data_IF_320238560879
#
_entry.id   IF_320238560879
#
_cell.length_a   1.000
_cell.length_b   1.000
_cell.length_c   1.000
_cell.angle_alpha   90.00
_cell.angle_beta   90.00
_cell.angle_gamma   90.00
#
_symmetry.space_group_name_H-M   'P 1'
#
loop_
_entity.id
_entity.type
_entity.pdbx_description
1 polymer ?
#
# COMPACT_ATOMS: atom_id res chain seq x y z
N UNK A 1 14.12 24.69 -6.18
CA UNK A 1 15.43 24.62 -6.69
C UNK A 1 16.22 26.16 -6.08
N UNK A 2 16.13 27.13 -6.82
CA UNK A 2 16.71 27.81 -6.69
C UNK A 2 16.96 28.65 -5.24
N UNK A 3 15.86 28.88 -4.45
CA UNK A 3 16.05 28.66 -2.69
C UNK A 3 16.56 28.14 -1.99
N UNK A 4 16.70 27.04 -2.30
CA UNK A 4 16.97 25.86 -1.59
C UNK A 4 18.99 25.79 -1.93
N UNK A 5 19.02 26.16 -2.81
CA UNK A 5 20.73 26.07 -3.37
C UNK A 5 21.16 27.20 -3.17
N UNK A 6 20.65 28.56 -3.14
CA UNK A 6 20.85 29.32 -2.06
C UNK A 6 20.87 29.63 -0.68
N UNK A 7 20.16 28.85 -0.13
CA UNK A 7 19.97 28.32 1.54
C UNK A 7 21.62 28.45 2.10
N UNK A 8 21.34 29.32 2.97
CA UNK A 8 22.46 29.47 4.28
C UNK A 8 22.42 28.61 4.91
N UNK A 9 20.90 27.96 5.26
CA UNK A 9 21.02 27.09 6.45
C UNK A 9 20.75 25.76 5.87
N UNK A 10 20.85 24.67 7.16
CA UNK A 10 20.59 23.07 6.22
C UNK A 10 19.47 23.08 6.14
N UNK A 11 18.80 22.39 5.19
CA UNK A 11 17.71 21.80 4.58
C UNK A 11 17.46 20.36 4.20
N UNK A 12 16.40 19.76 4.16
CA UNK A 12 16.08 18.22 4.47
C UNK A 12 15.13 17.89 3.31
N UNK A 13 15.18 17.54 2.22
CA UNK A 13 14.19 17.38 0.93
C UNK A 13 13.70 16.19 0.79
N UNK A 14 12.37 15.88 0.98
CA UNK A 14 12.08 14.56 0.80
C UNK A 14 11.06 14.25 -0.80
N UNK A 15 11.77 13.66 -1.94
CA UNK A 15 10.58 13.05 -3.15
C UNK A 15 10.39 11.78 -3.09
N UNK A 16 8.92 12.14 -2.84
CA UNK A 16 8.49 10.70 -3.02
C UNK A 16 7.76 10.23 -4.11
N UNK A 17 7.54 8.93 -4.53
CA UNK A 17 6.98 8.40 -5.41
C UNK A 17 7.87 8.09 -6.69
N UNK A 18 9.45 8.43 -7.00
CA UNK A 18 9.93 8.51 -7.90
C UNK A 18 10.16 6.81 -8.71
N UNK A 19 9.11 6.07 -9.42
CA UNK A 19 9.01 4.84 -9.90
C UNK A 19 9.49 5.03 -11.53
N UNK A 20 9.51 5.81 -12.11
CA UNK A 20 10.50 5.99 -13.31
C UNK A 20 11.51 6.85 -13.66
N UNK A 21 12.35 5.86 -13.07
CA UNK A 21 13.53 6.54 -13.20
C UNK A 21 13.94 6.36 -14.52
N UNK A 22 13.15 6.11 -15.68
CA UNK A 22 13.67 5.99 -17.09
C UNK A 22 13.28 7.11 -17.75
N UNK A 23 11.96 7.51 -17.09
CA UNK A 23 11.32 9.02 -17.79
C UNK A 23 12.09 10.13 -17.77
N UNK A 24 12.88 10.37 -16.65
CA UNK A 24 13.67 11.67 -16.20
C UNK A 24 14.42 11.39 -15.38
N UNK A 25 15.71 12.38 -15.61
CA UNK A 25 16.66 12.27 -14.37
C UNK A 25 16.82 13.25 -13.31
N UNK A 26 16.08 12.88 -12.38
CA UNK A 26 15.97 13.35 -11.14
C UNK A 26 16.60 14.50 -10.53
N UNK A 27 18.15 14.13 -10.59
CA UNK A 27 19.32 15.02 -10.59
C UNK A 27 19.41 15.93 -10.90
N UNK A 28 19.01 16.45 -12.33
CA UNK A 28 18.24 17.75 -13.07
C UNK A 28 17.88 18.20 -12.34
N UNK A 29 17.01 17.98 -11.18
CA UNK A 29 16.31 18.98 -10.31
C UNK A 29 16.67 19.07 -8.95
N UNK A 30 17.35 18.21 -8.71
CA UNK A 30 18.12 18.36 -6.71
C UNK A 30 18.89 19.31 -7.10
N UNK A 31 18.59 20.35 -5.84
CA UNK A 31 19.46 21.71 -5.58
C UNK A 31 20.41 21.33 -5.48
N UNK A 32 21.74 21.63 -5.87
CA UNK A 32 22.67 21.47 -5.57
C UNK A 32 23.60 22.40 -4.32
N UNK A 33 23.67 21.93 -2.84
CA UNK A 33 24.35 22.67 -1.51
C UNK A 33 24.61 21.68 -1.16
N UNK A 34 26.02 22.34 -0.08
CA UNK A 34 26.36 21.40 1.15
C UNK A 34 25.74 21.40 1.95
N UNK A 35 24.98 21.68 2.09
CA UNK A 35 23.90 22.28 3.25
C UNK A 35 22.65 21.28 3.24
N UNK A 36 22.39 20.65 2.14
CA UNK A 36 21.23 20.07 1.71
C UNK A 36 21.25 18.62 1.61
N UNK A 37 20.13 17.62 2.57
CA UNK A 37 20.02 16.37 2.47
C UNK A 37 18.92 15.65 1.28
N UNK A 38 18.99 14.73 0.86
CA UNK A 38 17.36 14.42 -0.38
C UNK A 38 17.50 13.37 0.20
N UNK A 39 16.03 12.62 0.52
CA UNK A 39 15.62 11.50 0.42
C UNK A 39 14.24 11.31 -0.81
N UNK A 40 15.21 10.16 -1.21
CA UNK A 40 14.18 9.73 -2.29
C UNK A 40 13.33 8.30 -1.99
N UNK A 41 12.12 8.20 -1.95
CA UNK A 41 11.45 7.36 -2.37
C UNK A 41 11.10 6.88 -3.43
N UNK A 42 10.85 5.40 -3.85
CA UNK A 42 11.16 4.70 -4.79
C UNK A 42 10.89 3.07 -4.56
N UNK A 43 10.00 2.47 -5.58
CA UNK A 43 9.90 1.02 -5.88
C UNK A 43 10.52 0.58 -6.88
N UNK A 44 11.37 0.98 -7.38
CA UNK A 44 12.75 1.03 -8.73
C UNK A 44 13.74 0.95 -8.20
N UNK A 45 14.15 -0.39 -8.26
CA UNK A 45 15.46 -0.18 -7.78
C UNK A 45 16.93 0.08 -8.39
N UNK A 46 16.58 0.57 -9.97
CA UNK A 46 17.08 1.52 -10.73
C UNK A 46 17.66 2.72 -10.33
N UNK A 47 16.76 2.99 -9.24
CA UNK A 47 17.14 4.61 -8.43
C UNK A 47 18.67 4.53 -7.69
N UNK A 48 19.28 2.94 -7.77
CA UNK A 48 20.62 3.39 -7.07
C UNK A 48 21.69 4.00 -8.24
N UNK A 49 21.51 4.15 -9.22
CA UNK A 49 22.14 5.32 -9.88
C UNK A 49 22.14 6.80 -9.43
N UNK A 50 20.84 7.15 -8.58
CA UNK A 50 20.96 8.43 -8.01
C UNK A 50 21.36 8.47 -6.55
N UNK A 51 21.61 7.84 -5.85
CA UNK A 51 22.02 7.78 -4.75
C UNK A 51 22.24 6.22 -3.93
N UNK A 52 23.06 6.41 -2.37
CA UNK A 52 22.91 5.58 -1.40
C UNK A 52 21.35 4.70 -1.51
N UNK A 53 21.23 3.45 -1.95
CA UNK A 53 19.94 2.99 -2.03
C UNK A 53 19.88 2.15 -0.48
N UNK A 54 18.49 2.24 0.04
CA UNK A 54 18.12 1.21 1.77
C UNK A 54 16.98 0.78 1.42
N UNK A 55 17.09 -0.30 0.82
CA UNK A 55 16.34 -1.56 0.69
C UNK A 55 15.05 -1.82 1.93
N UNK A 56 13.74 -1.59 1.67
CA UNK A 56 12.70 -1.54 2.61
C UNK A 56 12.34 -3.30 2.38
N UNK A 57 12.54 -4.15 3.15
CA UNK A 57 11.78 -5.13 3.15
C UNK A 57 10.11 -5.45 4.31
N UNK A 58 9.90 -6.53 3.77
CA UNK A 58 8.17 -6.71 4.38
C UNK A 58 9.06 -6.93 6.21
N UNK A 59 7.61 -6.70 7.00
CA UNK A 59 8.10 -6.94 8.20
C UNK A 59 8.55 -8.32 8.69
N UNK A 60 9.16 -8.66 9.94
CA UNK A 60 9.80 -9.78 10.85
C UNK A 60 8.43 -10.64 10.97
N UNK A 61 8.69 -11.51 11.34
CA UNK A 61 6.78 -12.44 11.93
C UNK A 61 6.32 -11.66 13.42
N UNK A 62 7.45 -11.43 14.18
CA UNK A 62 6.69 -10.65 15.40
C UNK A 62 6.49 -9.60 14.68
N UNK A 63 7.00 -8.72 14.14
CA UNK A 63 6.41 -7.27 13.95
C UNK A 63 5.13 -7.36 13.05
N UNK A 64 4.94 -8.16 12.16
CA UNK A 64 3.68 -8.31 11.54
C UNK A 64 2.33 -8.82 12.70
N UNK A 65 2.57 -9.88 13.51
CA UNK A 65 1.99 -10.58 14.36
C UNK A 65 1.88 -9.20 15.15
N UNK A 66 2.49 -8.60 16.13
CA UNK A 66 2.26 -7.49 16.39
C UNK A 66 1.20 -6.28 16.06
N UNK A 67 1.56 -6.10 14.69
CA UNK A 67 0.62 -4.96 14.12
C UNK A 67 -0.39 -5.37 13.67
N UNK A 68 -0.91 -6.77 13.87
CA UNK A 68 -2.18 -7.44 13.96
C UNK A 68 -3.30 -7.50 14.91
N UNK A 69 -2.05 -7.78 15.84
CA UNK A 69 -2.53 -8.12 17.21
C UNK A 69 -3.27 -6.27 17.68
N UNK A 70 -2.27 -5.39 17.69
CA UNK A 70 -2.24 -3.93 17.89
C UNK A 70 -3.86 -3.09 17.55
N UNK A 71 -4.02 -3.78 15.86
CA UNK A 71 -4.79 -3.43 15.25
C UNK A 71 -6.42 -4.01 15.23
N UNK A 72 -6.31 -5.18 16.14
CA UNK A 72 -7.78 -6.02 16.50
C UNK A 72 -7.74 -5.40 17.99
N UNK A 73 -7.00 -4.93 18.86
CA UNK A 73 -7.23 -4.29 20.59
C UNK A 73 -7.28 -6.07 21.12
N UNK A 74 -6.94 -6.94 20.63
CA UNK A 74 -7.13 -7.88 22.01
C UNK A 74 -5.86 -8.43 22.30
N UNK A 75 -5.84 -8.83 23.67
CA UNK A 75 -4.94 -9.53 24.06
C UNK A 75 -4.50 -10.85 23.40
N UNK A 76 -2.95 -11.13 23.90
CA UNK A 76 -2.29 -12.22 23.49
C UNK A 76 -2.47 -13.29 23.76
N UNK A 77 -2.62 -14.72 23.31
CA UNK A 77 -2.55 -15.86 24.02
C UNK A 77 -1.90 -16.37 22.68
N UNK A 78 -1.22 -17.93 23.61
CA UNK A 78 -0.65 -18.78 22.64
C UNK A 78 -1.42 -19.35 21.08
N UNK A 79 -2.84 -19.09 21.32
CA UNK A 79 -3.68 -20.07 20.81
C UNK A 79 -4.23 -18.68 19.30
N UNK A 80 -4.10 -17.48 19.70
CA UNK A 80 -4.08 -15.93 19.20
C UNK A 80 -3.04 -15.95 18.46
N UNK A 81 -1.78 -15.96 19.44
CA UNK A 81 -0.28 -15.83 18.17
C UNK A 81 -0.55 -17.04 16.80
N UNK A 82 -0.39 -18.23 17.33
CA UNK A 82 -0.45 -19.17 16.31
C UNK A 82 -1.51 -18.50 14.52
N UNK A 83 -2.80 -18.58 15.06
CA UNK A 83 -3.52 -17.70 14.17
C UNK A 83 -3.30 -16.66 13.51
N UNK A 84 -2.38 -15.60 14.39
CA UNK A 84 -2.29 -14.64 13.93
C UNK A 84 -0.81 -14.78 12.85
N UNK A 85 0.16 -15.74 13.08
CA UNK A 85 1.17 -15.92 12.60
C UNK A 85 0.97 -16.64 11.13
N UNK A 86 -0.28 -17.61 10.93
CA UNK A 86 -0.75 -17.75 9.79
C UNK A 86 -1.46 -16.93 8.68
N UNK A 87 -2.10 -16.38 10.09
CA UNK A 87 -2.96 -15.22 8.64
C UNK A 87 -1.26 -13.95 8.09
N UNK A 88 -0.53 -13.43 8.77
CA UNK A 88 0.29 -12.83 8.55
C UNK A 88 1.35 -13.06 7.30
N UNK A 89 1.05 -14.75 7.40
CA UNK A 89 2.31 -15.28 6.45
C UNK A 89 1.52 -15.17 5.23
N UNK A 90 -0.07 -15.46 5.14
CA UNK A 90 -0.65 -15.12 3.52
C UNK A 90 -0.92 -13.95 3.08
N UNK A 91 -0.52 -12.68 4.08
CA UNK A 91 -0.10 -11.61 3.37
C UNK A 91 0.73 -11.40 3.12
N UNK A 92 1.68 -12.07 3.35
CA UNK A 92 2.89 -11.69 2.74
C UNK A 92 4.23 -10.89 4.05
N UNK A 93 3.38 -10.35 5.11
CA UNK A 93 4.01 -9.71 5.91
C UNK A 93 4.29 -8.23 5.36
N UNK A 94 3.34 -7.47 4.76
CA UNK A 94 2.90 -6.53 4.20
C UNK A 94 2.38 -5.82 5.25
N UNK A 95 2.97 -4.86 5.84
CA UNK A 95 2.23 -3.89 6.98
C UNK A 95 0.74 -3.49 6.45
N UNK A 96 0.61 -2.74 4.64
CA UNK A 96 -0.44 -2.13 4.39
C UNK A 96 -1.96 -3.57 4.48
N UNK A 97 -1.38 -4.71 3.89
CA UNK A 97 -2.16 -6.02 3.79
C UNK A 97 -2.73 -6.22 5.19
N UNK A 98 -1.75 -6.43 6.25
CA UNK A 98 -2.11 -6.73 7.56
C UNK A 98 -2.94 -5.31 8.31
N UNK A 99 -2.73 -4.15 7.72
CA UNK A 99 -3.83 -3.03 8.46
C UNK A 99 -5.04 -3.71 7.79
N UNK A 100 -5.26 -3.49 6.56
CA UNK A 100 -6.52 -3.36 5.74
C UNK A 100 -7.16 -4.83 6.38
N UNK A 101 -6.54 -5.73 6.83
CA UNK A 101 -7.10 -7.27 7.47
C UNK A 101 -7.51 -6.78 8.91
N UNK A 102 -6.70 -6.26 9.76
CA UNK A 102 -7.51 -5.95 10.72
C UNK A 102 -8.18 -5.02 11.16
N UNK A 103 -8.17 -4.05 9.92
CA UNK A 103 -9.45 -3.25 9.52
C UNK A 103 -10.60 -3.57 9.38
N UNK A 104 -10.75 -4.68 8.36
CA UNK A 104 -11.89 -5.33 8.09
C UNK A 104 -12.45 -6.49 9.25
N UNK A 105 -11.73 -7.01 9.59
CA UNK A 105 -11.88 -7.97 11.02
C UNK A 105 -12.77 -7.27 12.32
N UNK A 106 -11.92 -6.39 12.26
CA UNK A 106 -12.63 -5.30 13.55
C UNK A 106 -14.43 -4.35 12.97
N UNK A 107 -14.40 -4.31 11.75
CA UNK A 107 -15.66 -3.78 11.21
C UNK A 107 -16.65 -4.75 10.84
N UNK A 108 -16.59 -6.16 10.49
CA UNK A 108 -17.21 -6.83 10.29
C UNK A 108 -17.73 -7.97 11.33
N UNK A 109 -16.64 -7.89 12.41
CA UNK A 109 -16.60 -8.54 13.37
C UNK A 109 -16.34 -9.86 13.58
N UNK A 110 -15.25 -10.38 12.33
CA UNK A 110 -14.78 -11.56 12.27
C UNK A 110 -13.10 -11.73 12.80
N UNK A 111 -13.28 -13.31 13.63
CA UNK A 111 -12.28 -13.75 14.68
C UNK A 111 -11.14 -13.91 13.76
N UNK A 112 -10.17 -14.45 14.48
CA UNK A 112 -8.47 -14.68 13.81
C UNK A 112 -8.63 -15.83 13.02
N UNK A 113 -9.60 -16.53 13.29
CA UNK A 113 -9.60 -18.12 12.92
C UNK A 113 -10.63 -18.12 11.75
N UNK A 114 -12.14 -17.29 11.42
CA UNK A 114 -12.40 -17.40 10.41
C UNK A 114 -11.62 -16.24 9.59
N UNK A 115 -11.23 -15.54 9.62
CA UNK A 115 -10.63 -14.76 8.48
C UNK A 115 -10.00 -15.04 7.49
N UNK A 116 -9.40 -16.47 7.97
CA UNK A 116 -8.67 -17.03 6.52
C UNK A 116 -9.63 -17.68 5.36
N UNK A 117 -10.89 -18.10 6.28
CA UNK A 117 -11.69 -18.33 4.98
C UNK A 117 -12.17 -17.33 4.33
N UNK A 118 -12.58 -15.91 5.11
CA UNK A 118 -12.82 -14.59 4.25
C UNK A 118 -12.15 -14.09 3.11
N UNK A 119 -10.48 -14.27 3.22
CA UNK A 119 -9.49 -14.05 2.70
C UNK A 119 -9.27 -14.87 1.11
N UNK A 120 -9.26 -16.38 1.43
CA UNK A 120 -8.81 -17.28 0.49
C UNK A 120 -9.96 -17.25 -0.45
N UNK A 121 -11.75 -16.84 0.25
CA UNK A 121 -12.23 -16.91 -0.93
C UNK A 121 -12.65 -15.49 -2.02
N UNK A 122 -11.84 -14.40 -1.20
CA UNK A 122 -11.65 -13.08 -2.08
C UNK A 122 -10.52 -13.34 -2.75
N UNK A 123 -9.43 -14.21 -2.53
CA UNK A 123 -8.39 -14.48 -3.08
C UNK A 123 -8.43 -15.16 -4.45
N UNK A 124 -9.79 -15.74 -4.56
CA UNK A 124 -10.11 -17.00 -5.92
C UNK A 124 -10.58 -16.00 -6.75
N UNK A 125 -11.52 -15.50 -6.33
CA UNK A 125 -12.00 -14.52 -7.19
C UNK A 125 -11.04 -13.34 -7.52
N UNK A 126 -10.41 -12.92 -7.13
CA UNK A 126 -9.13 -11.76 -7.60
C UNK A 126 -8.05 -12.49 -8.80
N UNK A 127 -7.54 -13.72 -7.84
CA UNK A 127 -6.13 -13.99 -8.76
C UNK A 127 -6.89 -15.17 -10.23
N UNK A 128 -7.99 -15.25 -10.62
CA UNK A 128 -8.68 -15.62 -11.17
C UNK A 128 -9.41 -14.89 -12.26
N UNK A 129 -10.16 -13.46 -11.59
CA UNK A 129 -10.77 -12.95 -12.53
C UNK A 129 -9.98 -10.89 -12.95
N UNK A 130 -9.33 -10.93 -12.39
CA UNK A 130 -8.27 -9.46 -12.24
C UNK A 130 -7.47 -9.78 -13.21
N UNK A 131 -7.67 -9.13 -14.42
CA UNK A 131 -6.16 -9.24 -15.52
C UNK A 131 -4.75 -8.76 -14.95
N UNK A 132 -3.71 -8.81 -14.97
CA UNK A 132 -2.67 -8.56 -14.76
C UNK A 132 -2.78 -6.93 -14.40
N UNK A 133 -2.44 -6.35 -12.87
CA UNK A 133 -2.89 -5.61 -12.40
C UNK A 133 -2.48 -4.68 -12.79
N UNK A 134 -2.41 -3.61 -14.06
CA UNK A 134 -1.65 -2.48 -13.46
C UNK A 134 -0.05 -2.23 -13.96
N UNK A 135 0.31 -1.38 -14.43
CA UNK A 135 1.49 -0.61 -15.27
C UNK A 135 2.63 -0.52 -13.76
N UNK A 136 1.67 -0.45 -12.03
CA UNK A 136 2.33 -0.22 -11.17
C UNK A 136 3.43 -1.82 -10.78
N UNK A 137 3.14 -2.91 -11.88
CA UNK A 137 4.14 -3.79 -11.38
C UNK A 137 5.29 -3.85 -12.41
N UNK A 138 4.95 -2.86 -13.37
CA UNK A 138 6.11 -2.63 -14.64
C UNK A 138 7.09 -2.14 -13.99
N UNK A 139 7.16 -1.12 -12.93
CA UNK A 139 8.14 -0.14 -12.48
C UNK A 139 9.53 -0.63 -11.64
N UNK A 140 8.82 -2.06 -11.55
CA UNK A 140 9.53 -2.67 -9.84
C UNK A 140 10.61 -4.21 -10.56
N UNK A 141 10.09 -4.27 -11.63
CA UNK A 141 11.09 -5.35 -12.80
C UNK A 141 12.35 -5.30 -13.44
N UNK A 142 13.50 -5.49 -12.32
CA UNK A 142 14.24 -6.58 -12.63
C UNK A 142 13.92 -8.00 -13.18
N UNK A 143 14.96 -8.70 -13.63
CA UNK A 143 14.71 -10.12 -14.44
C UNK A 143 14.89 -11.33 -13.45
N UNK A 144 14.18 -10.78 -12.46
CA UNK A 144 13.98 -11.81 -11.50
C UNK A 144 12.46 -11.52 -10.38
N UNK A 145 12.06 -10.41 -10.47
CA UNK A 145 11.20 -9.89 -9.73
C UNK A 145 9.76 -9.11 -10.38
N UNK A 146 8.98 -9.89 -11.00
CA UNK A 146 7.83 -9.73 -11.75
C UNK A 146 7.12 -10.36 -11.20
N UNK A 147 7.13 -11.56 -10.98
CA UNK A 147 6.30 -12.66 -9.92
C UNK A 147 5.94 -12.32 -8.45
N UNK A 148 7.04 -11.83 -7.99
CA UNK A 148 6.62 -11.47 -6.63
C UNK A 148 5.91 -10.55 -6.38
N UNK A 149 6.25 -9.02 -6.96
CA UNK A 149 5.53 -7.60 -7.13
C UNK A 149 3.43 -7.67 -7.52
N UNK A 150 3.44 -9.00 -8.51
CA UNK A 150 2.27 -9.20 -8.65
C UNK A 150 1.60 -9.92 -7.84
N UNK A 151 1.91 -10.89 -7.00
CA UNK A 151 1.78 -11.90 -6.01
C UNK A 151 1.51 -10.54 -4.61
N UNK A 152 2.64 -9.49 -4.32
CA UNK A 152 2.29 -8.42 -3.28
C UNK A 152 1.21 -7.15 -3.49
N UNK A 153 1.04 -7.16 -4.98
CA UNK A 153 -0.22 -6.14 -5.12
C UNK A 153 -1.58 -6.84 -5.36
N UNK A 154 -1.45 -8.24 -5.55
CA UNK A 154 -3.09 -9.04 -5.21
C UNK A 154 -3.11 -8.97 -3.68
N UNK A 155 -2.68 -9.65 -3.10
CA UNK A 155 -2.34 -9.75 -1.67
C UNK A 155 -2.76 -8.37 -1.36
N UNK A 156 -2.47 -7.17 -0.97
CA UNK A 156 -2.69 -5.58 -1.12
C UNK A 156 -4.54 -5.86 -1.40
N UNK A 157 -4.56 -5.86 -2.90
CA UNK A 157 -5.54 -5.65 -2.99
C UNK A 157 -7.02 -6.67 -2.61
N UNK A 158 -6.58 -7.58 -2.56
CA UNK A 158 -7.50 -8.93 -1.74
C UNK A 158 -7.83 -8.37 -0.50
N UNK A 159 -6.91 -7.61 0.33
CA UNK A 159 -7.48 -7.35 1.74
C UNK A 159 -8.35 -5.94 1.79
N UNK A 160 -7.91 -5.07 0.86
CA UNK A 160 -8.78 -3.95 0.20
C UNK A 160 -10.42 -4.39 -0.36
N UNK A 161 -10.17 -5.17 -1.22
CA UNK A 161 -11.25 -6.06 -1.65
C UNK A 161 -12.68 -6.37 -0.57
N UNK A 162 -12.38 -7.10 0.16
CA UNK A 162 -12.96 -7.65 1.28
C UNK A 162 -13.29 -5.96 2.06
N UNK A 163 -12.82 -5.40 2.30
CA UNK A 163 -13.40 -4.35 3.14
C UNK A 163 -14.35 -3.10 1.60
N UNK A 164 -14.02 -3.44 0.76
CA UNK A 164 -14.83 -2.73 -0.35
C UNK A 164 -16.23 -3.66 -0.22
N UNK A 165 -16.24 -4.85 -0.59
CA UNK A 165 -17.26 -5.94 -0.05
C UNK A 165 -18.24 -5.59 0.96
N UNK A 166 -17.36 -5.38 2.02
CA UNK A 166 -18.63 -4.95 3.17
C UNK A 166 -19.19 -3.63 3.57
N UNK A 167 -19.12 -2.88 2.31
CA UNK A 167 -19.95 -1.70 2.06
C UNK A 167 -21.29 -2.05 1.54
N UNK A 168 -21.80 -3.55 1.45
CA UNK A 168 -22.94 -4.08 0.76
C UNK A 168 -23.56 -3.26 -0.54
N UNK A 169 -22.52 -3.48 -1.56
CA UNK A 169 -22.81 -2.55 -2.83
C UNK A 169 -24.38 -3.14 -3.46
N UNK A 170 -25.23 -4.46 -3.16
CA UNK A 170 -26.19 -4.00 -3.00
C UNK A 170 -27.51 -3.77 -2.12
N UNK A 171 -26.26 -3.02 -1.81
CA UNK A 171 -28.04 -1.96 -0.59
C UNK A 171 -27.92 -0.34 -1.32
N UNK A 172 -28.96 0.44 -0.86
CA UNK A 172 -28.95 1.54 -1.55
C UNK A 172 -27.81 2.86 -1.06
N UNK A 173 -27.60 2.51 0.21
CA UNK A 173 -26.18 3.37 1.17
C UNK A 173 -25.08 2.58 0.47
N UNK A 174 -25.04 1.40 0.44
CA UNK A 174 -23.89 0.59 0.44
C UNK A 174 -23.66 1.04 -1.54
N UNK A 175 -24.38 1.04 -2.42
CA UNK A 175 -24.32 1.44 -3.74
C UNK A 175 -23.44 2.97 -3.96
N UNK A 176 -24.45 4.20 -3.19
CA UNK A 176 -23.53 5.41 -2.51
C UNK A 176 -22.35 5.24 -2.34
N UNK A 177 -21.92 4.63 -1.14
CA UNK A 177 -20.86 4.69 -0.65
C UNK A 177 -19.73 3.96 -1.78
N UNK A 178 -19.64 3.01 -2.53
CA UNK A 178 -19.02 2.36 -3.47
C UNK A 178 -18.70 2.97 -4.99
N UNK A 179 -19.96 3.80 -5.36
CA UNK A 179 -19.64 4.44 -6.06
C UNK A 179 -18.66 5.93 -5.86
N UNK A 180 -19.31 6.73 -5.10
CA UNK A 180 -18.08 7.71 -4.74
C UNK A 180 -16.76 7.38 -4.44
N UNK A 181 -16.51 6.23 -3.95
CA UNK A 181 -15.28 5.34 -3.88
C UNK A 181 -14.43 5.11 -5.27
N UNK A 182 -15.21 4.71 -6.15
CA UNK A 182 -15.09 4.33 -7.49
C UNK A 182 -14.69 5.47 -8.44
N UNK A 183 -15.81 6.89 -7.97
CA UNK A 183 -15.33 7.84 -8.56
C UNK A 183 -14.00 8.81 -7.83
N UNK A 184 -13.59 8.39 -6.92
CA UNK A 184 -12.97 8.83 -6.50
C UNK A 184 -11.00 8.53 -6.75
N UNK A 185 -11.27 7.20 -7.87
CA UNK A 185 -9.96 6.42 -8.14
C UNK A 185 -9.53 7.67 -9.30
N UNK A 186 -10.31 8.32 -9.80
CA UNK A 186 -10.19 8.98 -11.10
C UNK A 186 -10.25 10.12 -11.07
N UNK A 187 -10.11 10.65 -9.69
CA UNK A 187 -9.62 12.12 -9.45
C UNK A 187 -8.06 11.99 -8.73
N UNK A 188 -7.34 13.12 -9.27
CA UNK A 188 -5.62 13.71 -8.81
C UNK A 188 -6.15 13.87 -7.15
N UNK A 189 -5.37 12.94 -6.41
CA UNK A 189 -5.03 12.56 -5.03
C UNK A 189 -4.96 13.84 -4.19
N UNK A 190 -4.26 15.04 -5.29
CA UNK A 190 -3.54 16.11 -4.64
C UNK A 190 -4.71 17.45 -4.85
N UNK A 191 -5.72 17.42 -5.72
CA UNK A 191 -6.81 18.38 -5.99
C UNK A 191 -8.08 17.83 -5.87
N UNK A 192 -8.92 17.39 -5.39
CA UNK A 192 -10.59 16.95 -5.44
C UNK A 192 -11.58 17.91 -4.89
N UNK A 193 -11.95 19.20 -5.43
CA UNK A 193 -12.86 19.95 -5.03
C UNK A 193 -14.26 19.53 -4.55
N UNK A 194 -14.67 20.10 -3.85
CA UNK A 194 -16.39 19.61 -3.34
C UNK A 194 -17.45 20.04 -3.88
N UNK A 195 -16.76 21.14 -4.77
CA UNK A 195 -17.96 21.23 -5.97
C UNK A 195 -18.49 20.33 -6.53
N UNK A 196 -17.63 19.10 -6.79
CA UNK A 196 -17.99 17.99 -7.44
C UNK A 196 -19.16 17.22 -6.73
N UNK A 197 -19.24 17.23 -5.60
CA UNK A 197 -20.10 17.08 -4.49
C UNK A 197 -21.79 17.44 -4.10
N UNK A 198 -21.72 18.70 -4.71
CA UNK A 198 -22.90 19.64 -4.48
C UNK A 198 -23.91 18.84 -4.94
N UNK A 199 -23.90 18.26 -5.66
CA UNK A 199 -25.34 17.66 -6.95
C UNK A 199 -25.71 16.48 -6.08
N UNK A 200 -24.92 15.79 -5.11
CA UNK A 200 -25.39 14.53 -4.27
C UNK A 200 -25.45 14.49 -2.80
#
# INVERSE_FOLDING_TARGET
RRKLTTANLSWFLVLDNYDEPSAFDLREYIPKSPLGNVLVTSRSLDTERIGSLLCIFGMTVDEAANLLFKQLDIAEDLGSRTAAIDIVSRLGYLPLAIDQAGAYMKAEGVSLTDFISHYEQSAKDIFTSVPSLWEYTESASGESGEETTDIVAKTVFTTWNLSFKSLRPDTSTGRFKATVLSLLAFFDAHEISEEYFQAY
#
